data_IF_151507877548
#
_entry.id   IF_151507877548
#
_cell.length_a   1.000
_cell.length_b   1.000
_cell.length_c   1.000
_cell.angle_alpha   90.00
_cell.angle_beta   90.00
_cell.angle_gamma   90.00
#
_symmetry.space_group_name_H-M   'P 1'
#
loop_
_entity.id
_entity.type
_entity.pdbx_description
1 polymer ?
#
# COMPACT_ATOMS: atom_id res chain seq x y z
N UNK A 1 -8.18 34.27 -7.18
CA UNK A 1 -8.02 32.56 -7.56
C UNK A 1 -8.36 31.63 -6.34
N UNK A 2 -7.15 31.55 -5.54
CA UNK A 2 -7.01 31.28 -4.10
C UNK A 2 -8.45 31.41 -3.20
N UNK A 3 -8.86 32.74 -3.29
CA UNK A 3 -10.23 33.36 -2.28
C UNK A 3 -11.17 32.68 -3.35
N UNK A 4 -11.50 32.39 -3.93
CA UNK A 4 -12.50 32.35 -5.21
C UNK A 4 -12.64 30.38 -4.86
N UNK A 5 -11.26 29.61 -4.97
CA UNK A 5 -11.49 28.17 -4.70
C UNK A 5 -12.03 27.89 -3.22
N UNK A 6 -10.94 29.11 -2.04
CA UNK A 6 -11.77 28.73 -0.83
C UNK A 6 -13.12 29.33 -0.53
N UNK A 7 -13.59 30.31 -0.78
CA UNK A 7 -15.32 30.59 -1.02
C UNK A 7 -16.42 29.29 -1.43
N UNK A 8 -15.85 28.90 -2.86
CA UNK A 8 -16.70 27.45 -2.83
C UNK A 8 -15.93 26.53 -1.94
N UNK A 9 -15.50 26.67 -1.42
CA UNK A 9 -15.35 25.33 -0.52
C UNK A 9 -16.33 25.77 0.92
N UNK A 10 -15.84 27.06 1.00
CA UNK A 10 -16.98 27.23 2.60
C UNK A 10 -18.65 27.07 2.19
N UNK A 11 -18.87 27.30 0.98
CA UNK A 11 -20.93 26.94 0.88
C UNK A 11 -21.09 25.42 0.67
N UNK A 12 -20.18 24.99 0.64
CA UNK A 12 -19.96 23.67 -0.02
C UNK A 12 -20.49 22.61 1.56
N UNK A 13 -20.49 23.33 2.70
CA UNK A 13 -20.18 22.66 4.13
C UNK A 13 -21.66 23.39 4.64
N UNK A 14 -22.75 23.49 3.97
CA UNK A 14 -23.94 24.11 4.43
C UNK A 14 -25.17 23.45 3.72
N UNK A 15 -24.91 22.32 2.51
CA UNK A 15 -26.19 21.63 1.98
C UNK A 15 -25.42 20.04 1.82
N UNK A 16 -25.08 19.25 2.65
CA UNK A 16 -24.75 17.50 2.32
C UNK A 16 -26.23 17.27 1.51
N UNK A 17 -27.29 17.60 1.05
CA UNK A 17 -28.17 17.30 0.03
C UNK A 17 -27.87 17.74 -1.21
N UNK A 18 -27.21 17.40 -1.97
CA UNK A 18 -27.45 17.08 -3.77
C UNK A 18 -26.69 16.11 -4.24
N UNK A 19 -27.40 15.03 -4.40
CA UNK A 19 -27.19 13.87 -5.43
C UNK A 19 -27.05 14.65 -6.84
N UNK A 20 -26.01 15.21 -7.74
CA UNK A 20 -25.75 14.96 -9.08
C UNK A 20 -24.40 14.90 -9.35
N UNK A 21 -23.76 14.12 -9.94
CA UNK A 21 -22.43 14.21 -9.88
C UNK A 21 -22.39 13.69 -11.56
N UNK A 22 -22.82 14.99 -12.51
CA UNK A 22 -22.68 15.25 -13.69
C UNK A 22 -22.64 17.03 -13.59
N UNK A 23 -21.03 17.04 -14.38
CA UNK A 23 -20.83 18.37 -14.72
C UNK A 23 -20.33 19.13 -14.00
N UNK A 24 -18.85 18.90 -13.51
CA UNK A 24 -17.83 19.39 -13.35
C UNK A 24 -16.94 18.43 -13.21
N UNK A 25 -15.01 18.49 -13.91
CA UNK A 25 -14.35 17.86 -14.13
C UNK A 25 -14.15 18.34 -12.58
N UNK A 26 -14.02 17.79 -11.60
CA UNK A 26 -13.58 17.59 -9.93
C UNK A 26 -12.19 18.31 -10.62
N UNK A 27 -12.06 19.45 -10.03
CA UNK A 27 -10.62 20.14 -10.38
C UNK A 27 -9.48 19.42 -9.97
N UNK A 28 -8.85 18.50 -10.70
CA UNK A 28 -8.04 18.49 -9.93
C UNK A 28 -6.93 19.40 -9.35
N UNK A 29 -6.88 20.43 -10.15
CA UNK A 29 -6.06 21.58 -10.08
C UNK A 29 -5.93 22.72 -9.36
N UNK A 30 -7.97 22.25 -8.57
CA UNK A 30 -8.01 22.84 -6.65
C UNK A 30 -7.48 21.92 -5.79
N UNK A 31 -7.48 20.80 -5.89
CA UNK A 31 -6.70 19.18 -4.92
C UNK A 31 -5.50 19.85 -4.93
N UNK A 32 -4.78 20.09 -6.12
CA UNK A 32 -3.52 20.75 -5.99
C UNK A 32 -2.86 21.40 -5.43
N UNK A 33 -3.41 23.01 -5.98
CA UNK A 33 -3.19 24.14 -5.54
C UNK A 33 -3.59 23.88 -3.95
N UNK A 34 -4.59 23.56 -3.52
CA UNK A 34 -4.62 23.31 -2.40
C UNK A 34 -3.64 22.93 -1.40
N UNK A 35 -3.22 21.23 -2.06
CA UNK A 35 -2.36 20.36 -1.15
C UNK A 35 -0.59 20.60 -1.19
N UNK A 36 -0.44 21.56 -2.26
CA UNK A 36 1.20 22.02 -3.22
C UNK A 36 1.00 23.29 -2.07
N UNK A 37 0.15 24.28 -1.71
CA UNK A 37 -0.32 25.31 -0.96
C UNK A 37 0.31 25.15 0.57
N UNK A 38 -0.81 23.57 0.70
CA UNK A 38 -0.33 23.39 2.14
C UNK A 38 0.92 22.68 2.78
N UNK A 39 1.47 21.72 2.03
CA UNK A 39 2.59 21.49 1.89
C UNK A 39 3.67 22.76 2.06
N UNK A 40 3.58 23.99 1.37
CA UNK A 40 4.47 24.76 1.55
C UNK A 40 4.33 25.84 2.88
N UNK A 41 2.87 26.03 2.83
CA UNK A 41 2.45 26.60 4.43
C UNK A 41 2.54 26.17 5.42
N UNK A 42 2.67 24.68 5.25
CA UNK A 42 2.11 23.83 6.61
C UNK A 42 1.03 23.94 7.24
N UNK A 43 0.23 24.31 6.44
CA UNK A 43 -1.07 24.97 6.60
C UNK A 43 -2.35 23.43 6.62
N UNK A 44 -2.95 23.12 7.60
CA UNK A 44 -3.70 21.91 8.12
C UNK A 44 -4.69 22.15 7.44
N UNK A 45 -5.62 23.10 7.54
CA UNK A 45 -7.25 23.13 7.57
C UNK A 45 -6.98 23.55 5.43
N UNK A 46 -5.91 24.06 4.45
CA UNK A 46 -5.98 23.70 3.06
C UNK A 46 -5.31 21.95 2.99
N UNK A 47 -4.50 21.90 3.76
CA UNK A 47 -4.28 20.12 3.03
C UNK A 47 -5.71 19.59 3.39
N UNK A 48 -6.61 18.98 4.32
CA UNK A 48 -7.77 18.96 4.95
C UNK A 48 -8.63 19.13 3.50
N UNK A 49 -9.06 20.23 3.47
CA UNK A 49 -10.01 20.80 1.78
C UNK A 49 -9.44 19.94 0.97
N UNK A 50 -7.97 20.29 0.30
CA UNK A 50 -7.67 19.10 -0.61
C UNK A 50 -7.94 18.14 -0.50
N UNK A 51 -7.61 17.10 0.50
CA UNK A 51 -7.94 15.86 1.39
C UNK A 51 -8.83 15.34 0.43
N UNK A 52 -10.01 16.10 1.49
CA UNK A 52 -11.79 15.72 0.95
C UNK A 52 -11.82 15.93 -0.48
N UNK A 53 -11.20 16.91 -1.27
CA UNK A 53 -11.73 17.08 -2.89
C UNK A 53 -10.99 16.12 -3.65
N UNK A 54 -9.77 15.54 -3.26
CA UNK A 54 -8.67 14.10 -3.51
C UNK A 54 -9.91 13.02 -3.28
N UNK A 55 -10.51 12.73 -2.01
CA UNK A 55 -11.21 11.65 -2.07
C UNK A 55 -12.24 11.84 -2.94
N UNK A 56 -12.92 12.69 -3.24
CA UNK A 56 -14.25 12.97 -4.15
C UNK A 56 -14.07 13.14 -5.33
N UNK A 57 -12.88 13.28 -5.39
CA UNK A 57 -12.20 13.43 -7.29
C UNK A 57 -11.86 11.96 -7.77
N UNK A 58 -11.62 10.49 -6.35
CA UNK A 58 -11.25 9.60 -6.50
C UNK A 58 -12.15 9.56 -7.12
N UNK A 59 -13.54 9.14 -6.36
CA UNK A 59 -14.83 8.53 -6.74
C UNK A 59 -15.39 9.38 -7.54
N UNK A 60 -15.36 10.25 -8.55
CA UNK A 60 -15.90 10.43 -9.62
C UNK A 60 -15.09 9.70 -10.81
N UNK A 61 -13.80 9.40 -10.93
CA UNK A 61 -12.98 8.67 -11.69
C UNK A 61 -13.34 7.35 -11.73
N UNK A 62 -14.43 6.84 -10.66
CA UNK A 62 -14.96 5.65 -10.53
C UNK A 62 -16.28 5.38 -11.92
N UNK A 63 -17.33 6.88 -12.34
CA UNK A 63 -18.04 6.64 -13.09
C UNK A 63 -18.03 6.60 -14.38
N UNK A 64 -16.56 6.80 -15.20
CA UNK A 64 -16.54 7.45 -16.53
C UNK A 64 -15.99 6.65 -17.11
N UNK A 65 -14.67 5.63 -16.18
CA UNK A 65 -13.84 4.65 -16.99
C UNK A 65 -14.24 3.30 -17.01
N UNK A 66 -14.50 2.81 -18.52
CA UNK A 66 -14.83 1.35 -18.89
C UNK A 66 -13.85 1.27 -19.42
N UNK A 67 -12.60 2.00 -19.62
CA UNK A 67 -11.36 1.63 -20.26
C UNK A 67 -10.37 0.50 -19.20
N UNK A 68 -9.59 -0.06 -19.72
CA UNK A 68 -8.14 -0.77 -19.03
C UNK A 68 -7.03 -0.07 -18.85
N UNK A 69 -6.09 0.10 -18.93
CA UNK A 69 -4.94 0.83 -18.04
C UNK A 69 -4.56 2.27 -19.23
N UNK A 70 -5.39 2.13 -20.04
CA UNK A 70 -5.64 3.98 -21.17
C UNK A 70 -6.41 4.17 -19.57
N UNK A 71 -7.03 4.22 -18.54
CA UNK A 71 -7.62 5.02 -17.72
C UNK A 71 -7.18 5.43 -16.50
N UNK A 72 -5.31 4.91 -16.46
CA UNK A 72 -4.47 5.61 -16.03
C UNK A 72 -4.18 6.68 -16.40
N UNK A 73 -4.97 7.70 -16.06
CA UNK A 73 -5.03 8.85 -16.80
C UNK A 73 -3.73 9.77 -16.04
N UNK A 74 -2.91 10.29 -16.99
CA UNK A 74 -2.30 11.58 -16.09
C UNK A 74 -2.47 12.26 -15.07
N UNK A 75 -3.85 12.74 -15.01
CA UNK A 75 -4.42 12.89 -13.67
C UNK A 75 -4.80 12.34 -12.08
N UNK A 76 -4.95 11.01 -12.61
CA UNK A 76 -4.71 10.02 -11.55
C UNK A 76 -3.19 9.47 -10.99
N UNK A 77 -2.41 9.71 -12.18
CA UNK A 77 -0.81 9.24 -11.31
C UNK A 77 -0.38 10.93 -10.55
N UNK A 78 -1.05 11.84 -10.67
CA UNK A 78 -0.66 13.05 -10.40
C UNK A 78 -1.04 13.17 -9.09
N UNK A 79 -2.47 12.87 -9.11
CA UNK A 79 -2.53 12.34 -7.54
C UNK A 79 -2.28 11.66 -7.18
N UNK A 80 -1.84 10.61 -7.48
CA UNK A 80 -1.40 9.66 -6.69
C UNK A 80 0.38 10.01 -6.07
N UNK A 81 1.26 10.85 -7.00
CA UNK A 81 2.31 11.15 -6.69
C UNK A 81 1.97 12.43 -5.40
N UNK A 82 1.03 13.60 -5.83
CA UNK A 82 0.54 14.49 -4.41
C UNK A 82 0.33 13.26 -2.97
N UNK A 83 -0.71 12.67 -3.28
CA UNK A 83 -0.77 11.83 -1.89
C UNK A 83 0.08 11.12 -1.35
N UNK A 84 1.11 10.84 -1.91
CA UNK A 84 2.28 10.31 -1.60
C UNK A 84 3.38 11.58 -1.11
N UNK A 85 3.44 12.45 -1.48
CA UNK A 85 4.20 13.46 -1.22
C UNK A 85 3.49 13.90 0.19
N UNK A 86 2.19 13.72 0.24
CA UNK A 86 1.47 14.46 1.54
C UNK A 86 1.83 13.51 2.65
N UNK A 87 1.68 12.23 2.67
CA UNK A 87 1.88 11.21 3.55
C UNK A 87 3.67 11.20 4.25
N UNK A 88 4.61 11.75 3.46
CA UNK A 88 5.76 11.72 3.60
C UNK A 88 6.40 13.30 4.60
N UNK A 89 5.90 13.93 3.67
CA UNK A 89 6.47 15.76 3.77
C UNK A 89 5.30 16.33 5.06
N UNK A 90 3.94 16.01 5.31
CA UNK A 90 3.17 16.85 6.09
C UNK A 90 3.52 16.68 7.41
N UNK A 91 3.87 17.90 8.32
CA UNK A 91 4.42 17.18 9.92
C UNK A 91 3.47 17.05 10.48
N UNK A 92 1.59 17.27 10.24
CA UNK A 92 0.38 16.90 11.01
C UNK A 92 0.31 15.78 10.64
N UNK A 93 0.38 14.66 11.85
CA UNK A 93 0.04 12.95 11.76
C UNK A 93 -1.23 12.95 10.77
N UNK A 94 -2.62 13.49 11.66
CA UNK A 94 -3.57 13.27 10.82
C UNK A 94 -3.69 13.43 9.65
N UNK A 95 -3.14 14.03 9.01
CA UNK A 95 -3.73 14.68 7.52
C UNK A 95 -2.35 13.82 6.77
N UNK A 96 -1.49 12.98 7.34
CA UNK A 96 -0.57 12.15 6.79
C UNK A 96 -1.54 10.81 6.38
N UNK A 97 -1.85 10.81 8.03
CA UNK A 97 -3.14 9.65 7.57
C UNK A 97 -4.42 9.62 6.97
N UNK A 98 -4.74 10.84 6.67
CA UNK A 98 -5.96 11.15 5.90
C UNK A 98 -5.60 10.97 4.49
N UNK A 99 -4.29 11.36 4.26
CA UNK A 99 -3.67 11.33 2.69
C UNK A 99 -3.63 9.64 2.29
N UNK A 100 -3.08 8.86 3.75
CA UNK A 100 -3.12 7.20 3.16
C UNK A 100 -4.74 7.12 2.59
N UNK A 101 -5.46 7.19 3.56
CA UNK A 101 -7.04 6.57 2.87
C UNK A 101 -7.79 7.53 1.74
N UNK A 102 -6.85 8.34 1.56
CA UNK A 102 -7.59 8.88 0.11
C UNK A 102 -6.81 8.24 -1.01
N UNK A 103 -5.54 7.99 -0.73
CA UNK A 103 -5.02 7.25 -1.79
C UNK A 103 -5.23 5.26 -1.68
N UNK A 104 -5.65 4.77 -0.69
CA UNK A 104 -6.73 4.15 -0.26
C UNK A 104 -7.80 3.69 -1.40
N UNK A 105 -8.77 4.88 -1.24
CA UNK A 105 -9.69 4.94 -1.88
C UNK A 105 -9.84 5.34 -3.47
N UNK A 106 -8.59 5.66 -3.94
CA UNK A 106 -7.79 5.62 -4.88
C UNK A 106 -7.75 4.65 -5.64
N UNK A 107 -6.92 3.51 -5.03
CA UNK A 107 -6.52 2.36 -5.38
C UNK A 107 -8.24 1.45 -5.58
N UNK A 108 -8.59 1.32 -4.51
CA UNK A 108 -10.28 0.64 -4.35
C UNK A 108 -11.22 1.32 -6.11
N UNK A 109 -11.18 2.57 -5.88
CA UNK A 109 -11.73 3.00 -7.51
C UNK A 109 -11.50 2.54 -8.52
N UNK A 110 -10.21 2.06 -8.51
CA UNK A 110 -9.61 1.04 -10.32
C UNK A 110 -10.36 -0.26 -10.16
N UNK A 111 -10.13 -0.98 -11.19
CA UNK A 111 -10.24 -2.02 -11.09
C UNK A 111 -9.31 -3.17 -11.16
N UNK A 112 -9.47 -3.93 -10.90
CA UNK A 112 -8.05 -5.08 -10.25
C UNK A 112 -6.75 -4.96 -10.66
N UNK A 113 -7.07 -4.88 -12.01
CA UNK A 113 -5.60 -5.19 -12.94
C UNK A 113 -4.80 -3.76 -12.96
N UNK A 114 -5.66 -2.54 -13.14
CA UNK A 114 -5.41 -1.34 -12.89
C UNK A 114 -4.57 -0.93 -11.66
N UNK A 115 -5.63 -1.20 -10.46
CA UNK A 115 -5.00 -1.22 -9.43
C UNK A 115 -3.98 -1.87 -9.03
N UNK A 116 -3.93 -3.36 -9.59
CA UNK A 116 -2.36 -3.90 -9.39
C UNK A 116 -1.03 -3.69 -9.81
N UNK A 117 -1.11 -3.09 -10.89
CA UNK A 117 -0.44 -2.30 -12.03
C UNK A 117 0.14 -1.03 -10.86
N UNK A 118 -0.85 -0.18 -10.72
CA UNK A 118 -0.42 0.99 -9.83
C UNK A 118 0.37 0.61 -8.38
N UNK A 119 -0.32 -0.34 -7.97
CA UNK A 119 0.46 -0.99 -6.58
C UNK A 119 1.72 -1.21 -7.17
N UNK A 120 2.00 -2.41 -7.97
CA UNK A 120 3.27 -2.58 -8.62
C UNK A 120 4.53 -1.58 -9.18
N UNK A 121 3.81 0.10 -9.74
CA UNK A 121 4.24 0.49 -10.13
C UNK A 121 4.76 1.71 -8.44
N UNK A 122 4.16 1.90 -7.80
CA UNK A 122 4.23 2.37 -6.37
C UNK A 122 5.27 1.10 -5.60
N UNK A 123 5.12 -0.06 -5.46
CA UNK A 123 6.33 -0.86 -4.45
C UNK A 123 7.46 -0.61 -5.37
N UNK A 124 7.47 -0.35 -6.41
CA UNK A 124 8.83 -0.48 -6.93
C UNK A 124 9.48 0.72 -6.52
N UNK A 125 9.08 1.78 -6.58
CA UNK A 125 9.70 3.06 -6.63
C UNK A 125 9.62 3.66 -5.14
N UNK A 126 8.10 3.66 -4.74
CA UNK A 126 8.03 4.01 -2.77
C UNK A 126 8.97 4.05 -2.23
N UNK A 127 8.56 4.83 -0.82
CA UNK A 127 9.53 4.80 0.27
C UNK A 127 9.33 3.89 1.39
N UNK A 128 10.11 2.87 1.98
CA UNK A 128 10.38 2.08 3.05
C UNK A 128 8.39 2.19 3.53
N UNK A 129 8.18 2.96 4.39
CA UNK A 129 7.18 3.40 4.81
C UNK A 129 5.59 3.00 4.35
N UNK A 130 5.82 3.66 3.04
CA UNK A 130 4.34 3.61 2.18
C UNK A 130 4.58 2.14 1.65
N UNK A 131 5.57 1.54 0.99
CA UNK A 131 5.91 0.15 0.68
C UNK A 131 4.73 -1.17 1.48
N UNK A 132 5.29 -0.78 2.56
CA UNK A 132 4.93 -1.68 3.48
C UNK A 132 3.30 -1.18 4.16
N UNK A 133 2.70 -0.29 3.95
CA UNK A 133 1.27 0.47 3.70
C UNK A 133 0.58 -0.57 2.62
N UNK A 134 0.91 -0.37 1.75
CA UNK A 134 0.97 -1.04 0.20
C UNK A 134 0.42 -2.33 0.34
N UNK A 135 2.09 -3.02 0.65
CA UNK A 135 1.36 -4.49 1.31
C UNK A 135 0.70 -4.82 2.02
N UNK A 136 0.61 -4.05 2.82
CA UNK A 136 -0.88 -4.45 3.85
C UNK A 136 -1.88 -4.83 3.38
N UNK A 137 -2.13 -3.17 2.23
CA UNK A 137 -3.60 -3.13 1.57
C UNK A 137 -3.62 -4.73 0.71
N UNK A 138 -2.62 -4.82 -0.15
CA UNK A 138 -2.82 -5.87 -0.86
C UNK A 138 -3.03 -7.25 -0.20
N UNK A 139 -2.36 -7.45 1.21
CA UNK A 139 -2.50 -8.39 2.09
C UNK A 139 -4.12 -8.50 2.74
N UNK A 140 -4.50 -7.25 2.85
CA UNK A 140 -6.38 -7.14 3.28
C UNK A 140 -6.80 -7.57 1.83
N UNK A 141 -6.67 -7.31 0.58
CA UNK A 141 -7.84 -7.36 -0.89
C UNK A 141 -7.66 -8.93 -0.61
N UNK A 142 -6.39 -9.58 -0.99
CA UNK A 142 -5.96 -11.03 -0.86
C UNK A 142 -7.05 -11.65 0.04
N UNK A 143 -7.17 -11.43 1.50
CA UNK A 143 -7.90 -11.72 2.28
C UNK A 143 -9.45 -11.94 2.16
N UNK A 144 -9.95 -10.52 1.24
CA UNK A 144 -11.27 -9.99 1.45
C UNK A 144 -11.52 -10.92 -0.04
N UNK A 145 -10.74 -11.21 -1.41
CA UNK A 145 -10.78 -11.77 -2.12
C UNK A 145 -11.28 -13.56 -2.26
N UNK A 146 -10.69 -13.76 -1.44
CA UNK A 146 -10.76 -15.28 -0.93
C UNK A 146 -11.97 -15.46 -0.13
N UNK A 147 -12.34 -14.57 0.85
CA UNK A 147 -13.18 -14.62 1.87
C UNK A 147 -14.69 -15.06 1.32
N UNK A 148 -15.05 -13.84 0.24
CA UNK A 148 -16.11 -13.83 -0.53
C UNK A 148 -16.44 -15.09 -1.70
N UNK A 149 -17.50 -15.52 -1.47
CA UNK A 149 -18.02 -16.96 -2.76
C UNK A 149 -18.76 -15.70 -4.00
N UNK A 150 -18.57 -14.65 -3.92
CA UNK A 150 -19.08 -13.63 -4.35
C UNK A 150 -17.99 -13.79 -6.18
N UNK A 151 -19.04 -13.63 -7.28
CA UNK A 151 -18.35 -13.94 -8.58
C UNK A 151 -17.36 -12.44 -9.01
N UNK A 152 -17.70 -11.23 -8.07
CA UNK A 152 -16.47 -10.27 -7.91
C UNK A 152 -15.25 -10.65 -7.42
N UNK A 153 -15.43 -11.32 -6.36
CA UNK A 153 -14.07 -11.53 -5.76
C UNK A 153 -13.28 -12.83 -6.02
N UNK A 154 -14.37 -13.33 -6.96
CA UNK A 154 -13.37 -14.51 -7.72
C UNK A 154 -12.79 -13.80 -8.97
N UNK A 155 -13.08 -13.15 -9.48
CA UNK A 155 -12.80 -12.28 -10.96
C UNK A 155 -11.28 -11.61 -10.37
N UNK A 156 -11.63 -11.04 -9.31
CA UNK A 156 -10.41 -10.27 -8.22
C UNK A 156 -9.48 -11.19 -8.19
N UNK A 157 -9.45 -12.35 -7.66
CA UNK A 157 -8.48 -13.35 -7.52
C UNK A 157 -7.82 -13.39 -8.88
N UNK A 158 -8.50 -13.99 -9.94
CA UNK A 158 -8.05 -14.67 -10.91
C UNK A 158 -6.89 -13.38 -11.40
N UNK A 159 -7.31 -12.29 -11.37
CA UNK A 159 -6.39 -10.82 -11.63
C UNK A 159 -5.17 -10.89 -10.74
N UNK A 160 -5.51 -10.98 -9.76
CA UNK A 160 -4.28 -10.68 -8.15
C UNK A 160 -3.23 -11.99 -8.42
N UNK A 161 -3.69 -13.26 -8.46
CA UNK A 161 -3.23 -14.69 -7.86
C UNK A 161 -1.82 -14.53 -8.65
N UNK A 162 -1.54 -14.29 -10.07
CA UNK A 162 -0.34 -14.89 -11.30
C UNK A 162 0.56 -13.85 -10.91
N UNK A 163 0.33 -12.42 -10.16
CA UNK A 163 1.46 -11.50 -9.99
C UNK A 163 1.85 -11.08 -8.66
N UNK A 164 1.18 -12.03 -7.46
CA UNK A 164 1.21 -12.03 -6.45
C UNK A 164 2.61 -12.44 -5.85
N UNK A 165 3.25 -13.41 -6.85
CA UNK A 165 4.34 -14.25 -6.92
C UNK A 165 5.64 -13.37 -7.26
N UNK A 166 5.56 -12.89 -7.95
CA UNK A 166 6.51 -11.63 -8.39
C UNK A 166 6.40 -10.76 -7.59
N UNK A 167 5.50 -10.09 -6.85
CA UNK A 167 5.48 -9.07 -5.86
C UNK A 167 6.41 -9.78 -4.63
N UNK A 168 6.41 -10.89 -4.10
CA UNK A 168 6.84 -11.25 -3.36
C UNK A 168 8.67 -11.46 -3.24
N UNK A 169 8.79 -12.29 -4.72
CA UNK A 169 10.11 -12.12 -5.04
C UNK A 169 10.85 -10.98 -4.63
N UNK A 170 10.09 -9.74 -5.72
CA UNK A 170 10.92 -8.74 -5.42
C UNK A 170 11.58 -7.82 -4.23
N UNK A 171 10.13 -8.57 -2.98
CA UNK A 171 10.63 -7.62 -1.95
C UNK A 171 10.94 -9.03 -0.76
N UNK A 172 11.06 -10.14 -1.37
CA UNK A 172 11.46 -11.12 -0.06
C UNK A 172 13.19 -11.19 -0.42
N UNK A 173 13.29 -12.18 -1.92
CA UNK A 173 14.47 -12.13 -2.35
C UNK A 173 15.56 -11.02 -1.74
N UNK A 174 16.81 -11.27 -1.09
CA UNK A 174 18.14 -10.85 -1.56
C UNK A 174 18.69 -10.18 -2.72
N UNK A 175 18.47 -10.12 -3.47
CA UNK A 175 18.90 -9.40 -5.08
C UNK A 175 17.33 -8.94 -5.37
N UNK A 176 16.04 -8.64 -4.39
CA UNK A 176 14.99 -7.35 -4.84
C UNK A 176 15.45 -6.85 -4.52
N UNK A 177 13.80 -5.61 -4.83
CA UNK A 177 13.93 -3.99 -4.47
C UNK A 177 14.26 -3.70 -3.22
N UNK A 178 14.48 -4.32 -2.37
CA UNK A 178 14.93 -3.65 -1.03
C UNK A 178 16.24 -4.22 -0.81
N UNK A 179 16.79 -4.81 -1.36
CA UNK A 179 18.51 -5.24 -1.46
C UNK A 179 18.75 -5.28 -0.05
N UNK A 180 18.35 -6.21 0.80
CA UNK A 180 18.46 -6.73 2.06
C UNK A 180 19.63 -7.43 2.49
N UNK A 181 20.49 -7.60 1.43
CA UNK A 181 21.75 -8.23 1.77
C UNK A 181 22.81 -7.56 2.91
N UNK A 182 22.49 -6.21 2.90
CA UNK A 182 23.09 -5.38 4.16
C UNK A 182 22.82 -4.83 5.03
N UNK A 183 22.88 -4.84 6.36
CA UNK A 183 22.20 -4.04 7.62
C UNK A 183 21.63 -2.81 7.25
N UNK A 184 22.17 -2.21 6.38
CA UNK A 184 21.50 -0.46 6.57
C UNK A 184 20.50 -0.92 5.91
N UNK A 185 20.16 -1.46 4.79
CA UNK A 185 18.78 -1.93 3.63
C UNK A 185 18.14 -2.61 4.71
N UNK A 186 18.64 -3.91 5.21
CA UNK A 186 17.67 -4.64 6.12
C UNK A 186 16.87 -3.84 7.34
N UNK A 187 17.70 -2.49 7.44
CA UNK A 187 17.15 -2.07 9.03
C UNK A 187 15.78 -0.87 7.86
N UNK A 188 16.25 -0.24 7.23
CA UNK A 188 15.46 0.77 6.26
C UNK A 188 14.03 0.17 5.95
N UNK A 189 14.54 -1.20 5.18
CA UNK A 189 13.07 -2.49 5.06
C UNK A 189 12.23 -2.96 5.61
N UNK A 190 12.85 -3.33 7.45
CA UNK A 190 12.02 -3.83 8.27
C UNK A 190 10.74 -4.15 7.86
N UNK A 191 9.66 -3.15 7.73
CA UNK A 191 8.48 -3.12 8.15
C UNK A 191 8.03 -3.50 6.83
N UNK A 192 8.45 -3.07 5.63
CA UNK A 192 8.47 -3.75 4.25
C UNK A 192 8.39 -4.99 4.06
N UNK A 193 9.57 -5.34 4.61
CA UNK A 193 9.61 -6.54 5.04
C UNK A 193 9.18 -7.71 5.73
N UNK A 194 8.49 -7.11 6.94
CA UNK A 194 7.48 -7.87 7.52
C UNK A 194 6.04 -7.75 7.25
N UNK A 195 5.74 -6.77 6.51
CA UNK A 195 4.40 -6.95 5.34
C UNK A 195 4.49 -7.85 4.30
N UNK A 196 5.35 -8.04 3.38
CA UNK A 196 6.21 -9.00 2.41
C UNK A 196 5.79 -10.43 3.20
N UNK A 197 6.46 -10.65 4.04
CA UNK A 197 6.99 -11.76 4.72
C UNK A 197 4.86 -12.73 5.41
N UNK A 198 4.34 -11.58 5.71
CA UNK A 198 3.03 -11.82 6.54
C UNK A 198 1.97 -12.11 5.21
N UNK A 199 2.17 -11.42 3.88
CA UNK A 199 1.36 -11.91 2.69
C UNK A 199 1.92 -13.22 2.43
N UNK A 200 3.43 -13.50 2.35
CA UNK A 200 3.91 -14.91 2.52
C UNK A 200 2.99 -16.04 3.43
N UNK A 201 3.00 -15.73 4.23
CA UNK A 201 2.61 -16.34 5.50
C UNK A 201 0.86 -17.03 5.21
N UNK A 202 0.31 -15.41 4.77
CA UNK A 202 -1.28 -15.32 4.62
C UNK A 202 -1.22 -16.85 3.17
N UNK A 203 -0.46 -16.54 2.66
CA UNK A 203 -1.06 -17.95 1.09
C UNK A 203 -0.08 -19.03 1.56
N UNK A 204 0.66 -19.07 2.38
CA UNK A 204 1.10 -20.47 2.54
C UNK A 204 0.04 -21.08 3.95
N UNK A 205 -0.38 -20.67 4.47
CA UNK A 205 -1.74 -21.11 5.68
C UNK A 205 -3.37 -21.23 4.82
N UNK A 206 -3.24 -20.49 3.58
CA UNK A 206 -4.22 -20.96 2.77
C UNK A 206 -3.99 -22.31 1.97
N UNK A 207 -2.92 -22.66 1.80
CA UNK A 207 -2.39 -23.55 0.89
C UNK A 207 -2.85 -25.06 1.48
N UNK A 208 -2.48 -25.19 3.39
CA UNK A 208 -2.53 -25.92 4.02
C UNK A 208 -3.89 -26.31 4.71
N UNK A 209 -4.76 -25.15 4.73
CA UNK A 209 -5.71 -25.48 5.14
C UNK A 209 -6.83 -25.76 4.11
N UNK A 210 -6.61 -26.04 2.83
CA UNK A 210 -7.40 -26.05 1.37
C UNK A 210 -8.92 -26.40 2.42
N UNK A 211 -9.71 -25.80 1.96
CA UNK A 211 -11.05 -26.11 1.70
C UNK A 211 -11.10 -26.19 -0.22
N UNK A 212 -11.50 -26.86 -0.74
CA UNK A 212 -11.34 -27.69 -1.88
C UNK A 212 -11.87 -26.80 -3.30
N UNK A 213 -11.52 -25.56 -2.96
CA UNK A 213 -12.15 -24.37 -4.32
C UNK A 213 -10.75 -23.85 -4.86
N UNK A 214 -9.22 -23.82 -4.35
CA UNK A 214 -8.36 -23.10 -4.70
C UNK A 214 -6.95 -23.83 -4.88
N UNK A 215 -6.98 -23.89 -6.30
CA UNK A 215 -5.64 -24.90 -7.11
C UNK A 215 -4.85 -23.92 -6.83
N UNK A 216 -3.74 -23.61 -5.41
CA UNK A 216 -2.67 -22.92 -5.27
C UNK A 216 -0.89 -23.99 -5.45
N UNK A 217 -1.20 -25.06 -5.98
CA UNK A 217 -0.39 -26.10 -5.94
C UNK A 217 0.88 -25.68 -6.87
N UNK A 218 0.79 -24.21 -7.34
CA UNK A 218 2.29 -23.36 -8.15
C UNK A 218 2.52 -22.36 -7.15
N UNK A 219 2.76 -22.51 -5.81
CA UNK A 219 3.27 -21.40 -4.89
C UNK A 219 4.52 -22.24 -4.82
N UNK A 220 6.09 -21.61 -4.72
CA UNK A 220 7.18 -22.36 -4.38
C UNK A 220 7.80 -22.05 -2.81
N UNK A 221 6.82 -22.58 -2.31
CA UNK A 221 7.05 -22.65 -0.73
C UNK A 221 8.30 -22.57 -0.32
N UNK A 222 9.16 -23.87 -0.82
CA UNK A 222 10.92 -24.32 -0.53
C UNK A 222 11.86 -23.29 -1.02
N UNK A 223 10.89 -22.43 -2.19
CA UNK A 223 11.90 -21.45 -2.42
C UNK A 223 12.37 -20.57 -1.78
N UNK A 224 11.21 -19.83 -0.96
CA UNK A 224 11.71 -19.05 0.42
C UNK A 224 12.13 -19.16 1.25
N UNK A 225 12.02 -20.89 1.77
CA UNK A 225 12.36 -21.20 3.13
C UNK A 225 14.05 -20.65 3.26
N UNK A 226 14.57 -21.12 2.08
CA UNK A 226 15.99 -20.85 2.09
C UNK A 226 16.15 -19.17 2.60
N UNK A 227 15.67 -18.44 1.81
CA UNK A 227 15.80 -16.92 1.96
C UNK A 227 15.28 -16.63 3.36
N UNK A 228 13.77 -16.99 3.80
CA UNK A 228 13.40 -16.88 5.08
C UNK A 228 14.26 -16.96 6.31
N UNK A 229 15.57 -18.45 6.03
CA UNK A 229 15.60 -18.59 7.14
C UNK A 229 17.27 -17.28 7.56
N UNK A 230 17.33 -17.46 5.72
CA UNK A 230 18.82 -16.43 5.92
C UNK A 230 18.40 -15.14 6.16
N UNK A 231 17.27 -14.22 5.78
CA UNK A 231 16.40 -13.44 6.52
C UNK A 231 16.50 -13.27 8.14
N UNK A 232 16.07 -14.23 8.63
CA UNK A 232 15.77 -14.60 9.97
C UNK A 232 17.29 -14.43 10.82
N UNK A 233 18.13 -15.20 9.91
CA UNK A 233 19.87 -15.72 10.63
C UNK A 233 20.57 -14.10 10.29
N UNK A 234 20.13 -13.13 9.42
CA UNK A 234 21.10 -11.61 9.26
C UNK A 234 20.40 -10.77 10.40
N UNK A 235 18.85 -11.03 10.51
CA UNK A 235 18.42 -10.06 11.68
C UNK A 235 18.67 -10.55 13.00
N UNK A 236 18.65 -11.69 13.01
CA UNK A 236 19.21 -12.11 14.14
C UNK A 236 20.39 -11.67 15.08
N UNK A 237 21.59 -11.74 13.76
CA UNK A 237 23.24 -11.38 14.27
C UNK A 237 22.81 -10.18 13.85
N UNK A 238 22.24 -9.20 13.55
CA UNK A 238 22.12 -7.81 14.32
C UNK A 238 21.68 -7.45 14.98
N UNK A 239 20.83 -8.08 15.92
CA UNK A 239 20.17 -8.13 17.07
C UNK A 239 21.10 -8.43 18.00
N UNK A 240 21.88 -9.23 17.69
CA UNK A 240 22.67 -9.42 18.71
C UNK A 240 23.73 -8.57 18.90
N UNK A 241 24.25 -7.65 17.80
CA UNK A 241 25.23 -6.41 18.47
C UNK A 241 25.25 -5.42 19.07
N UNK A 242 23.99 -5.06 19.67
CA UNK A 242 23.66 -4.58 20.92
C UNK A 242 23.73 -2.88 20.40
N UNK A 243 24.54 -2.50 19.15
CA UNK A 243 24.65 -0.95 19.23
C UNK A 243 23.48 -0.05 19.30
N UNK A 244 22.53 -0.27 19.35
CA UNK A 244 21.47 0.54 18.92
C UNK A 244 20.87 1.97 20.11
N UNK A 245 22.10 3.02 20.03
CA UNK A 245 21.79 3.96 20.76
C UNK A 245 20.51 4.95 20.36
N UNK A 246 19.67 5.01 21.45
CA UNK A 246 18.78 6.18 21.24
C UNK A 246 17.18 5.49 20.70
N UNK A 247 16.33 6.65 20.07
CA UNK A 247 14.90 6.06 19.67
C UNK A 247 15.09 5.77 18.71
N UNK A 248 15.79 5.97 17.72
CA UNK A 248 15.58 5.20 16.18
C UNK A 248 16.00 4.37 16.33
N UNK A 249 17.32 3.59 17.57
CA UNK A 249 17.95 2.15 17.53
C UNK A 249 16.91 1.32 18.32
N UNK A 250 16.10 1.57 19.27
CA UNK A 250 14.53 1.09 19.49
C UNK A 250 13.36 0.86 18.52
N UNK A 251 13.05 1.58 17.77
CA UNK A 251 12.25 1.53 16.26
C UNK A 251 13.35 0.52 15.71
N UNK A 252 14.57 0.05 15.26
CA UNK A 252 15.25 -1.11 14.68
C UNK A 252 14.98 -1.96 15.19
N UNK A 253 15.18 -2.23 16.83
CA UNK A 253 15.15 -3.66 16.84
C UNK A 253 13.54 -3.98 17.00
N UNK A 254 12.53 -3.08 17.49
CA UNK A 254 11.60 -3.39 17.49
C UNK A 254 11.00 -3.80 15.95
N UNK A 255 11.18 -3.38 14.92
CA UNK A 255 11.31 -3.64 13.47
C UNK A 255 12.04 -5.29 13.33
N UNK A 256 13.41 -5.45 13.63
CA UNK A 256 14.13 -7.17 13.36
C UNK A 256 13.10 -7.28 14.27
N UNK A 257 12.40 -7.53 15.61
CA UNK A 257 12.34 -8.62 16.34
C UNK A 257 10.88 -9.25 15.82
N UNK A 258 9.86 -8.02 15.35
CA UNK A 258 8.82 -8.56 14.26
C UNK A 258 8.66 -9.41 13.29
N UNK A 259 10.04 -8.84 12.69
CA UNK A 259 10.71 -9.81 11.40
C UNK A 259 11.11 -11.29 11.68
N UNK A 260 11.99 -11.47 12.92
CA UNK A 260 12.14 -12.82 13.13
C UNK A 260 11.06 -13.52 13.52
N UNK A 261 9.82 -12.51 14.20
CA UNK A 261 8.53 -13.51 15.13
C UNK A 261 7.78 -14.12 13.71
N UNK A 262 7.96 -13.18 12.39
CA UNK A 262 6.99 -13.54 11.25
C UNK A 262 7.75 -14.99 10.65
N UNK A 263 9.04 -14.68 10.56
CA UNK A 263 10.10 -15.36 9.83
C UNK A 263 9.84 -16.93 10.02
N UNK A 264 10.12 -17.04 12.02
CA UNK A 264 9.97 -17.93 12.51
C UNK A 264 8.61 -18.79 12.21
N UNK A 265 7.17 -17.93 12.58
CA UNK A 265 6.10 -18.91 12.22
C UNK A 265 6.22 -19.51 10.55
N UNK A 266 6.85 -18.82 9.75
CA UNK A 266 6.72 -19.38 8.30
C UNK A 266 7.48 -20.76 8.20
N UNK A 267 8.62 -20.60 9.02
CA UNK A 267 9.63 -21.67 9.07
C UNK A 267 8.58 -22.54 9.93
N UNK A 268 7.44 -22.33 10.59
CA UNK A 268 7.22 -23.73 11.59
C UNK A 268 5.80 -24.19 11.04
N UNK A 269 5.48 -23.23 9.80
CA UNK A 269 4.52 -23.52 9.35
C UNK A 269 4.08 -24.89 8.22
N UNK A 270 3.47 -26.01 8.90
CA UNK A 270 3.11 -27.15 8.50
C UNK A 270 3.34 -27.47 6.96
N UNK A 271 3.30 -28.51 6.18
CA UNK A 271 3.81 -28.13 4.77
C UNK A 271 2.98 -29.47 4.23
N UNK A 272 1.98 -29.44 3.47
CA UNK A 272 0.85 -30.34 2.85
C UNK A 272 2.06 -31.19 1.95
N UNK A 273 2.54 -32.75 2.09
CA UNK A 273 3.55 -33.59 1.47
C UNK A 273 2.52 -33.58 0.14
#
# INVERSE_FOLDING_TARGET
MIAECLSRAGDANSSLDCCNPLQGDIDLSSCRLLLDSAAEDQDANKAEKGLLLASAAARACLVREAGGLQAWTAGARRLQQLLMRTMLAMPVQSLRHQAFYALEALLQAFRADIRLHVLEEMLASGPPGVAALLLHSLTSWVSQSKAHDSDAASADWTVIRPRLLPVLEAWILPDGACGWATPATLIEHAEPLCAALNLLRLLLLHDYFQAPKIDMRVFPADRFQGVVSALATTAQAWLSTGDHPGPEGVATMLGLQRLLEVASSILETPRSS
#
